data_IF_673476615366
#
_entry.id   IF_673476615366
#
_cell.length_a   1.000
_cell.length_b   1.000
_cell.length_c   1.000
_cell.angle_alpha   90.00
_cell.angle_beta   90.00
_cell.angle_gamma   90.00
#
_symmetry.space_group_name_H-M   'P 1'
#
loop_
_entity.id
_entity.type
_entity.pdbx_description
1 polymer ?
#
# COMPACT_ATOMS: atom_id res chain seq x y z
N UNK A 1 22.31 10.43 8.93
CA UNK A 1 22.41 9.31 8.12
C UNK A 1 22.52 9.03 6.63
N UNK A 2 23.23 8.56 5.74
CA UNK A 2 23.21 8.58 4.58
C UNK A 2 21.74 7.19 4.06
N UNK A 3 20.83 8.05 3.24
CA UNK A 3 19.89 7.04 2.62
C UNK A 3 20.07 5.66 2.70
N UNK A 4 21.56 4.99 1.67
CA UNK A 4 21.85 4.42 1.81
C UNK A 4 22.02 3.01 3.19
N UNK A 5 22.43 3.71 4.07
CA UNK A 5 22.29 3.06 5.68
C UNK A 5 21.22 2.69 6.07
N UNK A 6 20.41 3.98 5.78
CA UNK A 6 18.85 3.76 6.52
C UNK A 6 18.61 2.49 5.81
N UNK A 7 18.17 2.09 4.32
CA UNK A 7 17.93 0.57 3.45
C UNK A 7 18.95 -0.36 4.26
N UNK A 8 19.99 -0.23 4.10
CA UNK A 8 20.79 -1.69 4.74
C UNK A 8 20.29 -2.05 6.39
N UNK A 9 20.12 -1.10 7.10
CA UNK A 9 19.90 -1.37 8.76
C UNK A 9 18.15 -1.61 8.54
N UNK A 10 17.31 -0.93 8.04
CA UNK A 10 16.32 -1.83 7.28
C UNK A 10 15.94 -3.00 6.82
N UNK A 11 16.87 -2.96 6.31
CA UNK A 11 16.53 -4.92 5.23
C UNK A 11 17.03 -5.80 6.07
N UNK A 12 18.16 -5.17 7.46
CA UNK A 12 18.48 -6.31 8.11
C UNK A 12 17.55 -6.65 9.75
N UNK A 13 16.56 -5.75 9.67
CA UNK A 13 15.46 -5.71 11.02
C UNK A 13 14.42 -7.01 11.21
N UNK A 14 13.62 -7.30 10.10
CA UNK A 14 13.34 -8.73 9.76
C UNK A 14 14.11 -10.07 10.62
N UNK A 15 15.10 -9.52 10.10
CA UNK A 15 16.42 -11.10 10.09
C UNK A 15 17.21 -10.68 11.68
N UNK A 16 17.31 -9.67 12.33
CA UNK A 16 17.75 -9.27 13.42
C UNK A 16 16.52 -9.93 14.80
N UNK A 17 15.58 -9.48 14.60
CA UNK A 17 14.35 -9.37 15.47
C UNK A 17 13.28 -10.54 14.88
N UNK A 18 14.17 -11.65 14.92
CA UNK A 18 13.27 -12.74 14.00
C UNK A 18 12.00 -13.57 14.36
N UNK A 19 12.39 -13.36 15.70
CA UNK A 19 11.29 -13.92 17.01
C UNK A 19 9.71 -12.74 17.01
N UNK A 20 10.15 -11.66 16.80
CA UNK A 20 9.00 -10.61 16.49
C UNK A 20 8.15 -10.94 15.19
N UNK A 21 9.42 -10.94 14.13
CA UNK A 21 9.07 -10.85 12.98
C UNK A 21 8.02 -12.22 12.86
N UNK A 22 8.71 -13.35 13.26
CA UNK A 22 7.61 -14.41 13.15
C UNK A 22 6.66 -14.75 13.47
N UNK A 23 6.38 -13.54 14.94
CA UNK A 23 5.08 -13.41 15.50
C UNK A 23 4.12 -12.83 14.91
N UNK A 24 4.70 -11.71 14.09
CA UNK A 24 3.35 -11.14 13.33
C UNK A 24 3.44 -11.45 11.82
N UNK A 25 4.39 -12.52 11.44
CA UNK A 25 4.04 -13.33 10.32
C UNK A 25 3.31 -14.39 10.43
N UNK A 26 2.70 -15.11 11.14
CA UNK A 26 2.00 -16.04 12.09
C UNK A 26 0.74 -15.33 12.20
N UNK A 27 0.90 -14.36 12.56
CA UNK A 27 -0.61 -13.71 12.76
C UNK A 27 -1.12 -13.15 11.77
N UNK A 28 -0.39 -12.76 10.64
CA UNK A 28 -1.23 -12.11 10.23
C UNK A 28 -1.65 -13.44 8.73
N UNK A 29 -0.56 -14.77 8.91
CA UNK A 29 -0.92 -15.34 7.88
C UNK A 29 -2.24 -16.32 8.38
N UNK A 30 -2.25 -16.31 9.47
CA UNK A 30 -3.38 -16.54 10.24
C UNK A 30 -4.95 -15.71 9.95
N UNK A 31 -4.88 -14.66 9.40
CA UNK A 31 -5.39 -13.48 8.83
C UNK A 31 -6.27 -13.95 7.46
N UNK A 32 -4.91 -14.56 7.04
CA UNK A 32 -5.02 -14.90 5.36
C UNK A 32 -5.74 -15.94 5.16
N UNK A 33 -5.35 -16.90 5.81
CA UNK A 33 -5.98 -17.99 6.22
C UNK A 33 -7.27 -18.39 6.28
N UNK A 34 -8.05 -17.54 7.25
CA UNK A 34 -9.37 -17.00 8.11
C UNK A 34 -10.10 -16.95 6.95
N UNK A 35 -9.13 -15.88 5.83
CA UNK A 35 -9.96 -15.02 5.03
C UNK A 35 -10.03 -16.08 3.62
N UNK A 36 -9.19 -16.28 3.41
CA UNK A 36 -9.51 -17.77 2.30
C UNK A 36 -10.46 -18.39 2.37
N UNK A 37 -10.77 -19.28 3.67
CA UNK A 37 -11.61 -20.05 4.44
C UNK A 37 -12.99 -19.59 4.38
N UNK A 38 -13.02 -18.13 4.25
CA UNK A 38 -14.40 -17.80 4.37
C UNK A 38 -14.61 -17.01 3.43
N UNK A 39 -14.14 -17.12 1.76
CA UNK A 39 -14.49 -16.73 0.64
C UNK A 39 -14.99 -18.24 -0.34
N UNK A 40 -14.73 -19.54 0.95
CA UNK A 40 -14.91 -20.70 0.31
C UNK A 40 -16.54 -21.10 1.05
N UNK A 41 -17.27 -20.66 1.69
CA UNK A 41 -18.31 -20.54 2.09
C UNK A 41 -19.31 -19.87 1.36
N UNK A 42 -20.35 -20.57 0.45
CA UNK A 42 -21.56 -20.33 0.19
C UNK A 42 -22.51 -19.04 0.90
N UNK A 43 -22.97 -18.18 0.05
CA UNK A 43 -23.79 -17.10 0.81
C UNK A 43 -24.54 -17.60 1.04
N UNK A 44 -24.82 -17.30 2.06
CA UNK A 44 -26.08 -17.86 2.93
C UNK A 44 -26.48 -17.40 3.68
N UNK A 45 -27.56 -17.67 4.76
CA UNK A 45 -28.03 -17.13 5.58
C UNK A 45 -27.20 -16.75 7.32
N UNK A 46 -26.13 -17.46 6.88
CA UNK A 46 -25.25 -16.63 8.47
C UNK A 46 -23.50 -15.99 7.64
N UNK A 47 -23.85 -16.06 6.20
CA UNK A 47 -23.04 -15.42 5.78
C UNK A 47 -22.34 -13.91 6.46
N UNK A 48 -23.25 -13.50 6.33
CA UNK A 48 -23.36 -11.67 7.15
C UNK A 48 -22.47 -12.03 8.66
N UNK A 49 -22.75 -12.64 9.39
CA UNK A 49 -22.72 -12.67 10.62
C UNK A 49 -20.78 -13.21 10.86
N UNK A 50 -20.12 -13.98 9.97
CA UNK A 50 -19.22 -14.72 9.79
C UNK A 50 -18.38 -13.88 9.49
N UNK A 51 -18.93 -12.91 8.46
CA UNK A 51 -17.94 -11.39 7.56
C UNK A 51 -17.69 -10.81 9.01
N UNK A 52 -18.66 -10.40 9.80
CA UNK A 52 -18.41 -9.55 10.59
C UNK A 52 -17.32 -10.11 12.37
N UNK A 53 -17.96 -10.85 12.38
CA UNK A 53 -16.89 -12.07 13.45
C UNK A 53 -15.64 -12.15 12.86
N UNK A 54 -15.50 -12.16 11.60
CA UNK A 54 -14.00 -12.51 11.02
C UNK A 54 -13.23 -10.87 11.08
N UNK A 55 -14.22 -10.22 10.57
CA UNK A 55 -13.74 -8.46 10.49
C UNK A 55 -12.60 -8.28 11.87
N UNK A 56 -13.93 -8.48 13.07
CA UNK A 56 -13.26 -8.01 14.47
C UNK A 56 -12.17 -8.75 14.91
N UNK A 57 -12.03 -10.63 14.42
CA UNK A 57 -10.75 -10.97 14.50
C UNK A 57 -9.59 -10.10 14.12
N UNK A 58 -9.43 -9.80 12.38
CA UNK A 58 -8.93 -9.56 11.60
C UNK A 58 -8.04 -8.14 12.59
N UNK A 59 -8.85 -7.27 13.09
CA UNK A 59 -8.58 -6.16 13.18
C UNK A 59 -8.10 -6.01 14.66
N UNK A 60 -8.31 -7.16 15.63
CA UNK A 60 -7.35 -7.21 16.67
C UNK A 60 -5.87 -8.34 16.25
N UNK A 61 -5.70 -8.60 15.37
CA UNK A 61 -4.85 -9.71 15.11
C UNK A 61 -3.97 -8.42 14.29
N UNK A 62 -4.79 -7.74 13.45
CA UNK A 62 -3.71 -6.51 12.87
C UNK A 62 -3.55 -5.33 13.89
N UNK A 63 -3.69 -5.11 15.31
CA UNK A 63 -3.67 -4.40 16.32
C UNK A 63 -2.37 -4.68 16.85
N UNK A 64 -2.19 -5.74 17.38
CA UNK A 64 -1.52 -7.24 18.07
C UNK A 64 -0.38 -6.95 17.08
N UNK A 65 0.07 -7.16 15.84
CA UNK A 65 1.04 -6.77 14.76
C UNK A 65 1.46 -5.86 15.03
N UNK A 66 0.84 -4.65 14.67
CA UNK A 66 1.28 -2.80 14.83
C UNK A 66 1.90 -2.94 16.37
N UNK A 67 1.46 -3.28 17.43
CA UNK A 67 1.84 -3.28 18.97
C UNK A 67 3.35 -3.55 18.90
N UNK A 68 3.79 -5.12 18.06
CA UNK A 68 4.22 -6.20 17.77
C UNK A 68 5.61 -4.77 16.96
N UNK A 69 5.71 -4.68 16.15
CA UNK A 69 6.26 -3.37 15.04
C UNK A 69 6.80 -2.17 16.01
N UNK A 70 5.60 -1.56 16.88
CA UNK A 70 5.86 -0.44 17.40
C UNK A 70 7.19 -0.87 18.90
N UNK A 71 6.82 -2.07 19.08
CA UNK A 71 8.10 -2.43 20.29
C UNK A 71 9.08 -2.55 19.46
N UNK A 72 9.81 -3.15 18.00
CA UNK A 72 10.42 -3.66 17.71
C UNK A 72 10.91 -1.93 17.35
N UNK A 73 10.34 -1.05 16.69
CA UNK A 73 10.64 -0.20 16.03
C UNK A 73 11.14 1.22 16.37
N UNK A 74 10.33 1.26 17.91
CA UNK A 74 10.33 2.20 19.05
C UNK A 74 10.70 1.92 20.16
N UNK A 75 11.30 0.69 20.35
CA UNK A 75 11.79 -0.17 21.82
C UNK A 75 10.31 0.46 22.95
N UNK A 76 8.88 0.18 22.48
CA UNK A 76 8.23 0.20 23.59
C UNK A 76 7.22 -0.71 23.73
N UNK A 77 7.22 -1.17 24.93
CA UNK A 77 6.39 -2.12 25.79
C UNK A 77 5.36 -3.05 25.48
N UNK A 78 5.11 -4.18 24.59
CA UNK A 78 4.55 -5.01 24.46
C UNK A 78 3.23 -5.28 25.57
N UNK A 79 1.74 -5.24 25.10
CA UNK A 79 0.98 -4.82 26.43
C UNK A 79 0.05 -6.38 25.63
N UNK A 80 -0.89 -7.02 25.95
CA UNK A 80 -1.39 -8.11 25.35
C UNK A 80 -2.99 -7.39 26.08
N UNK A 81 -3.74 -6.43 25.45
CA UNK A 81 -5.14 -6.14 26.25
C UNK A 81 -5.90 -6.02 24.93
N UNK A 82 -6.75 -6.45 24.73
CA UNK A 82 -8.04 -7.14 23.85
C UNK A 82 -8.80 -5.62 22.93
N UNK A 83 -8.56 -4.48 23.85
CA UNK A 83 -9.72 -3.65 23.57
C UNK A 83 -8.63 -2.71 23.53
N UNK A 84 -7.14 -2.56 23.18
CA UNK A 84 -6.52 -1.57 22.83
C UNK A 84 -6.11 -2.38 21.78
N UNK A 85 -6.04 -3.45 21.51
CA UNK A 85 -5.69 -3.85 19.87
C UNK A 85 -6.68 -3.68 19.15
N UNK A 86 -7.84 -3.92 19.65
CA UNK A 86 -8.75 -3.31 18.41
C UNK A 86 -8.82 -2.22 18.41
N UNK A 87 -8.46 -1.50 19.37
CA UNK A 87 -8.67 0.22 18.70
C UNK A 87 -7.24 0.98 17.74
N UNK A 88 -6.37 -0.21 18.48
CA UNK A 88 -5.20 0.22 17.26
C UNK A 88 -5.46 -0.24 16.11
N UNK A 89 -5.50 -1.74 15.97
CA UNK A 89 -6.08 -2.43 14.74
C UNK A 89 -7.05 -1.36 13.46
N UNK A 90 -8.12 -0.89 14.42
CA UNK A 90 -9.08 0.17 13.54
C UNK A 90 -8.15 1.64 13.49
N UNK A 91 -7.91 1.63 14.01
CA UNK A 91 -6.92 2.79 13.72
C UNK A 91 -6.06 2.96 12.53
N UNK A 92 -5.26 1.49 12.57
CA UNK A 92 -4.22 1.25 11.19
C UNK A 92 -5.29 1.07 10.44
N UNK A 93 -6.18 0.72 10.16
CA UNK A 93 -7.33 0.39 9.14
C UNK A 93 -8.01 1.51 8.56
N UNK A 94 -8.41 2.77 9.19
CA UNK A 94 -8.78 4.06 8.75
C UNK A 94 -7.41 4.76 8.26
N UNK A 95 -6.23 4.83 8.86
CA UNK A 95 -5.01 4.99 8.25
C UNK A 95 -4.99 4.46 6.79
N UNK A 96 -4.61 3.82 6.98
CA UNK A 96 -4.68 2.71 5.65
C UNK A 96 -5.85 3.29 4.45
N UNK A 97 -6.64 3.08 5.00
CA UNK A 97 -7.96 3.36 3.97
C UNK A 97 -7.69 4.77 3.16
N UNK A 98 -7.55 6.29 4.48
CA UNK A 98 -7.61 6.88 4.35
C UNK A 98 -6.05 7.89 3.02
N UNK A 99 -5.12 7.50 3.37
CA UNK A 99 -4.24 6.99 2.07
C UNK A 99 -3.81 6.66 0.94
N UNK A 100 -4.91 5.67 1.01
CA UNK A 100 -5.67 5.27 0.11
C UNK A 100 -6.29 5.34 -1.19
N UNK A 101 -7.85 5.88 -0.53
CA UNK A 101 -8.29 7.29 -0.93
C UNK A 101 -8.27 7.83 -2.07
N UNK A 102 -7.37 9.00 -1.04
CA UNK A 102 -6.76 10.11 -1.68
C UNK A 102 -6.06 9.93 -3.18
N UNK A 103 -5.15 9.09 -3.39
CA UNK A 103 -4.83 8.50 -4.58
C UNK A 103 -5.19 8.31 -5.73
N UNK A 104 -6.70 7.43 -5.74
CA UNK A 104 -7.57 6.80 -5.81
C UNK A 104 -8.54 8.17 -6.84
N UNK A 105 -8.78 8.88 -5.46
CA UNK A 105 -9.41 10.28 -6.20
C UNK A 105 -8.53 11.34 -6.86
N UNK A 106 -7.60 11.16 -6.83
CA UNK A 106 -6.42 12.41 -7.36
C UNK A 106 -6.42 11.84 -8.89
N UNK A 107 -6.38 10.31 -8.86
CA UNK A 107 -6.30 9.64 -10.44
C UNK A 107 -7.25 9.73 -11.05
N UNK A 108 -8.65 9.33 -10.74
CA UNK A 108 -9.91 9.58 -11.40
C UNK A 108 -9.59 11.08 -12.09
N UNK A 109 -9.44 12.20 -11.48
CA UNK A 109 -9.56 13.73 -11.97
C UNK A 109 -8.02 13.60 -13.25
N UNK A 110 -7.33 13.16 -12.86
CA UNK A 110 -6.17 13.29 -13.70
C UNK A 110 -6.48 12.17 -15.03
N UNK A 111 -7.61 11.31 -15.27
CA UNK A 111 -8.04 10.55 -16.21
C UNK A 111 -8.36 11.69 -17.42
N UNK A 112 -8.76 12.84 -17.14
CA UNK A 112 -8.85 13.83 -18.02
C UNK A 112 -7.81 14.84 -18.15
N UNK A 113 -7.04 15.01 -17.17
CA UNK A 113 -5.09 15.92 -17.89
C UNK A 113 -4.59 15.02 -18.85
N UNK A 114 -4.48 13.61 -18.60
CA UNK A 114 -3.71 12.75 -19.56
C UNK A 114 -4.05 12.15 -21.01
N UNK A 115 -6.22 12.65 -21.28
CA UNK A 115 -6.41 12.67 -22.02
C UNK A 115 -7.10 11.15 -22.43
N UNK A 116 -6.60 10.46 -21.37
CA UNK A 116 -7.62 8.89 -21.40
C UNK A 116 -9.45 9.23 -21.52
N UNK A 117 -9.27 10.03 -21.03
CA UNK A 117 -11.12 10.19 -20.95
C UNK A 117 -11.55 10.01 -22.58
N UNK A 118 -10.80 11.14 -22.99
CA UNK A 118 -10.83 11.65 -24.50
C UNK A 118 -11.08 10.94 -25.60
N UNK A 119 -9.79 9.84 -24.97
CA UNK A 119 -9.76 9.02 -26.62
C UNK A 119 -10.62 7.46 -25.86
N UNK A 120 -10.79 7.44 -24.82
CA UNK A 120 -12.16 6.71 -24.74
C UNK A 120 -13.17 6.98 -25.54
N UNK A 121 -13.76 8.16 -24.98
CA UNK A 121 -14.93 8.77 -26.14
C UNK A 121 -14.28 8.37 -27.70
N UNK A 122 -13.79 8.77 -28.02
CA UNK A 122 -13.28 8.94 -29.37
C UNK A 122 -13.34 7.58 -30.04
N UNK A 123 -12.89 6.44 -29.05
CA UNK A 123 -12.79 4.82 -29.72
C UNK A 123 -14.47 4.49 -29.53
N UNK A 124 -15.09 5.08 -28.46
CA UNK A 124 -16.83 4.75 -28.60
C UNK A 124 -17.12 5.44 -29.47
N UNK A 125 -17.23 6.92 -30.23
CA UNK A 125 -17.69 6.96 -31.04
C UNK A 125 -17.54 6.40 -32.19
N UNK A 126 -16.65 6.29 -32.63
CA UNK A 126 -15.93 5.72 -33.62
C UNK A 126 -16.38 4.09 -33.29
N UNK A 127 -16.78 3.30 -33.18
CA UNK A 127 -17.78 1.95 -32.80
C UNK A 127 -19.36 2.03 -32.85
N UNK A 128 -19.34 3.35 -31.79
CA UNK A 128 -21.13 3.55 -32.63
C UNK A 128 -21.51 3.71 -34.10
N UNK A 129 -20.30 3.97 -34.79
CA UNK A 129 -20.62 4.52 -36.64
C UNK A 129 -19.91 3.55 -37.15
N UNK A 130 -19.41 2.63 -36.50
CA UNK A 130 -19.35 1.67 -37.88
C UNK A 130 -20.74 0.49 -38.18
N UNK A 131 -21.03 0.34 -38.66
CA UNK A 131 -22.31 -0.40 -39.05
C UNK A 131 -22.29 -1.74 -39.39
N UNK A 132 -21.57 -2.73 -37.95
CA UNK A 132 -21.44 -3.82 -37.52
C UNK A 132 -22.40 -4.08 -36.74
N UNK A 133 -23.45 -5.41 -37.19
CA UNK A 133 -24.15 -6.21 -36.25
C UNK A 133 -23.58 -6.28 -34.57
N UNK A 134 -23.01 -5.31 -33.49
CA UNK A 134 -21.72 -4.91 -33.02
C UNK A 134 -22.01 -5.95 -31.64
N UNK A 135 -23.46 -6.72 -31.56
CA UNK A 135 -23.59 -7.10 -30.09
C UNK A 135 -22.72 -8.31 -29.88
N UNK A 136 -21.72 -8.87 -30.27
CA UNK A 136 -20.97 -9.97 -30.19
C UNK A 136 -19.24 -9.64 -30.75
N UNK A 137 -18.74 -8.70 -30.70
CA UNK A 137 -17.41 -8.17 -30.94
C UNK A 137 -16.43 -8.77 -29.56
N UNK A 138 -15.76 -9.81 -29.12
CA UNK A 138 -14.71 -9.78 -28.25
C UNK A 138 -13.63 -8.33 -28.17
N UNK A 139 -13.16 -8.51 -27.12
CA UNK A 139 -11.90 -6.86 -26.83
C UNK A 139 -11.14 -7.48 -28.16
N UNK A 140 -10.41 -8.23 -28.15
CA UNK A 140 -9.63 -8.69 -28.84
C UNK A 140 -9.98 -8.53 -30.48
N UNK A 141 -10.88 -8.91 -31.14
CA UNK A 141 -11.61 -8.09 -32.37
C UNK A 141 -11.77 -7.33 -32.35
N UNK A 142 -11.89 -6.38 -31.54
CA UNK A 142 -12.12 -4.76 -31.96
C UNK A 142 -11.03 -3.77 -31.92
N UNK A 143 -9.68 -4.88 -31.13
CA UNK A 143 -8.65 -4.15 -31.07
C UNK A 143 -7.82 -4.10 -33.03
N UNK A 144 -8.62 -5.09 -33.66
CA UNK A 144 -8.36 -5.36 -34.66
C UNK A 144 -8.86 -4.34 -36.09
N UNK A 145 -10.35 -3.75 -35.84
CA UNK A 145 -11.09 -3.05 -36.07
C UNK A 145 -10.57 -1.44 -35.89
N UNK A 146 -10.03 -1.08 -34.75
CA UNK A 146 -9.80 0.19 -34.84
C UNK A 146 -8.50 0.55 -35.65
N UNK A 147 -8.66 2.03 -36.25
CA UNK A 147 -7.24 2.30 -36.67
C UNK A 147 -6.05 2.07 -35.55
N UNK A 148 -4.93 1.91 -36.26
CA UNK A 148 -3.81 1.99 -35.70
C UNK A 148 -3.69 3.10 -34.93
N UNK A 149 -3.80 4.21 -35.94
CA UNK A 149 -3.23 5.24 -34.63
C UNK A 149 -4.75 5.51 -33.39
N UNK A 150 -5.64 5.37 -33.55
CA UNK A 150 -6.62 5.47 -32.20
C UNK A 150 -6.03 4.40 -31.21
N UNK A 151 -5.48 3.22 -31.55
CA UNK A 151 -5.14 2.27 -30.59
C UNK A 151 -3.53 2.72 -29.66
N UNK A 152 -2.74 3.41 -30.73
CA UNK A 152 -1.56 3.54 -30.38
C UNK A 152 -1.59 4.54 -29.76
N UNK A 153 -2.34 5.80 -29.58
CA UNK A 153 -2.80 6.53 -28.91
C UNK A 153 -2.97 6.44 -27.55
N UNK A 154 -4.32 5.27 -27.65
CA UNK A 154 -5.16 4.65 -26.47
C UNK A 154 -3.96 3.89 -25.80
N UNK A 155 -2.93 3.57 -26.26
CA UNK A 155 -2.30 2.45 -25.68
C UNK A 155 -1.08 3.79 -24.60
N UNK A 156 -0.47 4.90 -25.37
CA UNK A 156 0.44 5.82 -24.60
C UNK A 156 -0.17 6.55 -23.65
N UNK A 157 -1.72 6.84 -23.86
CA UNK A 157 -2.48 7.35 -22.99
C UNK A 157 -2.59 6.63 -22.10
N UNK A 158 -2.87 5.65 -22.04
CA UNK A 158 -3.01 4.30 -20.90
C UNK A 158 -1.84 4.17 -20.25
N UNK A 159 -0.73 4.02 -20.88
CA UNK A 159 0.57 3.91 -20.15
C UNK A 159 1.03 5.36 -19.05
N UNK A 160 1.07 6.38 -19.77
CA UNK A 160 1.31 8.17 -19.13
C UNK A 160 0.87 7.76 -18.01
N UNK A 161 -0.90 7.22 -17.95
CA UNK A 161 -1.95 7.63 -17.04
C UNK A 161 -1.67 6.59 -15.45
N UNK A 162 -1.31 5.19 -16.27
CA UNK A 162 -0.83 4.43 -15.40
C UNK A 162 0.34 4.36 -14.16
N UNK A 163 1.48 5.12 -15.15
CA UNK A 163 2.98 5.89 -14.43
C UNK A 163 2.38 6.37 -13.37
N UNK A 164 1.47 7.64 -13.86
CA UNK A 164 1.37 8.58 -13.05
C UNK A 164 0.67 8.64 -11.55
N UNK A 165 -0.70 7.29 -11.72
CA UNK A 165 -1.28 6.81 -11.01
C UNK A 165 -0.31 5.82 -9.73
N UNK A 166 -0.11 4.95 -10.35
CA UNK A 166 1.57 4.78 -9.58
C UNK A 166 2.48 5.35 -8.95
N UNK A 167 2.59 6.01 -9.53
CA UNK A 167 3.51 7.61 -8.61
C UNK A 167 2.73 8.02 -7.53
N UNK A 168 1.47 7.97 -8.19
CA UNK A 168 0.78 9.23 -6.26
C UNK A 168 0.31 7.56 -5.43
N UNK A 169 0.40 6.90 -5.99
CA UNK A 169 -0.27 5.54 -4.66
C UNK A 169 1.00 5.38 -3.92
N UNK A 170 2.60 5.52 -4.82
CA UNK A 170 3.65 5.28 -3.43
C UNK A 170 4.27 6.22 -3.05
N UNK A 171 3.61 7.77 -3.32
CA UNK A 171 4.05 9.09 -2.51
C UNK A 171 2.70 8.93 -1.83
N UNK A 172 1.51 8.43 -1.94
CA UNK A 172 0.76 8.36 -0.50
C UNK A 172 0.90 7.26 0.11
N UNK A 173 1.46 6.01 0.31
CA UNK A 173 1.95 4.93 0.64
C UNK A 173 2.61 5.54 1.70
N UNK A 174 3.83 6.75 1.03
CA UNK A 174 5.12 6.98 2.01
C UNK A 174 4.53 7.67 3.21
N UNK A 175 3.31 8.25 2.69
CA UNK A 175 2.57 9.38 3.76
C UNK A 175 2.08 8.34 4.88
N UNK A 176 1.62 7.23 4.20
CA UNK A 176 1.09 6.45 4.99
C UNK A 176 1.84 6.25 6.00
N UNK A 177 3.38 5.79 5.64
CA UNK A 177 4.09 5.22 6.43
C UNK A 177 4.53 6.52 8.13
N UNK A 178 4.36 7.56 7.30
CA UNK A 178 4.90 8.74 8.11
C UNK A 178 3.74 8.76 9.22
N UNK A 179 2.43 8.51 8.57
CA UNK A 179 0.93 8.98 9.12
C UNK A 179 1.17 8.06 10.67
N UNK A 180 1.83 6.60 10.16
CA UNK A 180 1.71 5.27 10.75
C UNK A 180 2.58 5.54 12.88
N UNK A 181 3.80 6.38 11.88
CA UNK A 181 5.41 6.97 12.83
C UNK A 181 4.31 7.98 13.58
N UNK A 182 3.48 8.66 13.26
CA UNK A 182 3.34 9.60 14.20
C UNK A 182 2.25 9.75 15.25
N UNK A 183 0.91 8.49 14.71
CA UNK A 183 0.65 7.62 15.23
C UNK A 183 0.96 6.86 15.94
N UNK A 184 1.95 5.81 15.89
CA UNK A 184 2.68 5.36 17.12
C UNK A 184 2.88 6.35 18.23
N UNK A 185 3.72 7.94 17.72
CA UNK A 185 4.56 8.60 18.82
C UNK A 185 3.52 9.55 19.70
N UNK A 186 2.58 10.04 18.69
CA UNK A 186 1.70 11.18 19.78
C UNK A 186 0.51 10.09 20.49
N UNK A 187 0.46 8.50 19.75
CA UNK A 187 -0.79 8.04 20.67
C UNK A 187 -2.37 7.97 19.30
N UNK A 188 -2.33 9.44 18.67
CA UNK A 188 -3.34 9.52 18.46
C UNK A 188 -3.83 10.05 16.52
N UNK A 189 -4.57 9.43 16.36
CA UNK A 189 -5.37 8.92 14.92
C UNK A 189 -5.20 10.50 13.99
N UNK A 190 -5.59 11.55 15.02
CA UNK A 190 -6.21 12.57 14.14
C UNK A 190 -4.60 13.44 13.83
N UNK A 191 -3.21 12.96 14.13
CA UNK A 191 -2.36 13.98 13.71
C UNK A 191 -1.96 12.82 12.82
N UNK A 192 -2.31 11.83 12.64
CA UNK A 192 -1.83 11.25 11.63
C UNK A 192 -2.71 11.28 10.37
N UNK A 193 -3.68 11.30 10.29
CA UNK A 193 -4.67 12.07 9.18
C UNK A 193 -4.16 13.02 9.00
N UNK A 194 -3.83 13.88 9.58
CA UNK A 194 -3.42 15.84 8.89
C UNK A 194 -2.54 15.63 7.82
N UNK A 195 -2.39 15.82 7.22
CA UNK A 195 -1.79 16.01 5.78
C UNK A 195 -0.81 17.17 6.01
N UNK A 196 -0.97 18.71 6.82
CA UNK A 196 -0.45 19.49 6.95
C UNK A 196 0.64 19.01 7.95
N UNK A 197 0.40 17.91 8.97
CA UNK A 197 1.88 17.71 9.62
C UNK A 197 2.74 16.75 8.91
N UNK A 198 2.14 15.90 8.16
CA UNK A 198 3.22 15.28 6.91
C UNK A 198 3.97 16.00 6.13
N UNK A 199 3.03 17.08 5.53
CA UNK A 199 4.16 17.75 4.92
C UNK A 199 4.83 18.94 6.13
N UNK A 200 4.53 18.89 6.81
CA UNK A 200 5.77 19.53 7.88
C UNK A 200 7.09 18.82 7.99
N UNK A 201 6.80 17.39 8.35
CA UNK A 201 7.28 16.10 8.52
C UNK A 201 8.68 16.15 7.14
N UNK A 202 7.78 16.22 5.90
CA UNK A 202 8.28 15.85 4.83
C UNK A 202 9.21 17.30 4.71
N UNK A 203 8.50 18.50 4.90
CA UNK A 203 9.76 19.58 4.77
C UNK A 203 11.07 19.57 5.51
N UNK A 204 10.66 19.30 6.82
CA UNK A 204 11.87 18.80 8.17
C UNK A 204 13.20 17.63 7.37
N UNK A 205 12.85 16.86 6.63
CA UNK A 205 13.25 16.04 6.02
C UNK A 205 14.16 16.73 4.88
N UNK A 206 13.63 17.42 4.13
CA UNK A 206 14.35 17.71 2.87
C UNK A 206 13.46 17.01 1.62
N UNK A 207 12.31 18.60 0.55
CA UNK A 207 11.62 17.58 0.29
C UNK A 207 12.69 17.04 -1.28
N UNK A 208 13.63 17.18 -1.43
CA UNK A 208 14.65 16.61 -2.48
C UNK A 208 15.30 15.25 -2.00
N UNK A 209 15.33 15.35 -0.57
CA UNK A 209 15.65 13.59 -0.12
C UNK A 209 15.11 12.63 0.12
N UNK A 210 13.90 13.33 0.71
CA UNK A 210 12.78 12.68 0.63
C UNK A 210 12.41 12.09 -0.61
N UNK A 211 12.07 12.59 -1.61
CA UNK A 211 11.92 12.17 -3.31
C UNK A 211 12.91 11.26 -3.77
N UNK A 212 14.07 11.64 -3.72
CA UNK A 212 15.19 10.36 -3.29
C UNK A 212 14.89 9.47 -2.48
N UNK A 213 14.60 9.36 -1.49
CA UNK A 213 14.23 8.33 -1.02
C UNK A 213 13.28 7.52 -1.24
N UNK A 214 11.96 7.98 -1.52
CA UNK A 214 10.73 7.72 -1.95
C UNK A 214 11.11 6.57 -3.55
N UNK A 215 11.87 7.46 -4.55
CA UNK A 215 12.16 6.54 -5.68
C UNK A 215 12.97 5.08 -5.61
N UNK A 216 14.00 5.53 -4.49
CA UNK A 216 14.56 4.04 -4.35
C UNK A 216 13.85 2.95 -3.48
N UNK A 217 12.55 3.73 -2.73
CA UNK A 217 11.43 2.62 -1.78
C UNK A 217 10.64 2.20 -3.28
N UNK A 218 10.40 2.80 -4.27
CA UNK A 218 9.87 2.67 -5.22
C UNK A 218 10.59 1.42 -6.31
N UNK A 219 11.66 1.41 -6.34
CA UNK A 219 12.65 0.61 -7.32
C UNK A 219 12.84 -0.75 -6.27
N UNK A 220 12.76 -0.96 -4.96
CA UNK A 220 12.93 -2.06 -3.99
C UNK A 220 11.50 -2.44 -3.95
N UNK A 221 10.03 -1.85 -3.89
CA UNK A 221 8.55 -2.69 -4.01
C UNK A 221 8.22 -3.04 -5.53
N UNK A 222 9.23 -2.25 -6.80
CA UNK A 222 9.07 -2.95 -7.88
C UNK A 222 9.90 -4.58 -8.19
N UNK A 223 10.98 -4.48 -7.49
CA UNK A 223 12.03 -5.96 -7.30
C UNK A 223 10.69 -7.08 -6.45
N UNK A 224 10.70 -5.96 -5.59
CA UNK A 224 9.72 -7.38 -4.38
C UNK A 224 8.42 -8.22 -5.18
N UNK A 225 8.19 -6.83 -5.87
CA UNK A 225 6.46 -7.31 -6.65
C UNK A 225 6.86 -8.59 -7.54
N UNK A 226 8.05 -8.23 -8.56
CA UNK A 226 8.13 -9.14 -9.59
C UNK A 226 8.77 -10.50 -9.14
N UNK A 227 9.49 -10.26 -7.62
CA UNK A 227 9.89 -11.51 -7.47
C UNK A 227 8.94 -12.34 -6.77
N UNK A 228 7.89 -12.01 -6.18
CA UNK A 228 6.37 -12.31 -5.69
C UNK A 228 5.86 -13.18 -6.86
N UNK A 229 6.02 -11.99 -8.08
CA UNK A 229 4.85 -12.82 -9.28
C UNK A 229 5.69 -14.09 -10.19
N UNK A 230 6.90 -14.11 -9.78
CA UNK A 230 7.97 -15.27 -10.45
C UNK A 230 7.84 -16.54 -9.62
N UNK A 231 7.75 -16.22 -8.28
CA UNK A 231 7.80 -17.29 -7.14
C UNK A 231 6.44 -17.73 -6.66
N UNK A 232 5.86 -16.89 -6.97
CA UNK A 232 3.92 -17.58 -6.51
C UNK A 232 3.08 -18.73 -7.81
N UNK A 233 4.04 -18.68 -9.09
CA UNK A 233 4.37 -19.77 -10.09
C UNK A 233 4.52 -20.97 -9.21
N UNK A 234 5.57 -21.19 -7.83
CA UNK A 234 6.32 -22.26 -7.35
C UNK A 234 5.31 -22.61 -6.23
N UNK A 235 5.52 -21.76 -5.22
CA UNK A 235 4.70 -21.50 -3.97
C UNK A 235 3.67 -21.29 -3.86
N UNK A 236 3.20 -21.49 -2.79
CA UNK A 236 1.72 -21.08 -2.67
C UNK A 236 1.33 -19.91 -2.03
N UNK A 237 0.39 -18.74 -2.79
CA UNK A 237 0.37 -17.70 -3.10
C UNK A 237 0.26 -16.71 -1.35
N UNK A 238 -0.20 -17.88 -0.98
CA UNK A 238 -0.91 -17.04 0.65
C UNK A 238 0.57 -16.53 1.47
N UNK A 239 1.60 -17.93 1.33
CA UNK A 239 2.62 -18.02 2.09
C UNK A 239 3.61 -16.73 1.88
N UNK A 240 3.68 -16.70 0.15
CA UNK A 240 4.37 -16.20 -0.04
C UNK A 240 4.03 -14.32 -0.08
N UNK A 241 2.83 -14.33 -0.19
CA UNK A 241 2.05 -12.53 0.00
C UNK A 241 2.32 -12.21 1.26
N UNK A 242 1.62 -12.98 2.63
CA UNK A 242 1.57 -13.23 3.83
C UNK A 242 3.56 -12.79 4.61
N UNK A 243 4.63 -13.67 3.63
CA UNK A 243 5.88 -13.73 4.34
C UNK A 243 6.47 -11.99 3.51
N UNK A 244 5.79 -11.29 2.57
CA UNK A 244 6.23 -9.99 1.81
C UNK A 244 6.04 -9.20 2.64
N UNK A 245 4.62 -9.04 2.39
CA UNK A 245 3.56 -7.87 3.52
C UNK A 245 4.75 -7.66 4.81
N UNK A 246 4.39 -8.47 5.56
CA UNK A 246 5.47 -8.59 6.93
C UNK A 246 6.31 -8.11 6.89
N UNK A 247 7.57 -8.74 5.82
CA UNK A 247 8.82 -8.12 5.50
C UNK A 247 8.97 -6.36 5.43
N UNK A 248 7.61 -6.34 3.92
CA UNK A 248 7.71 -5.14 3.86
C UNK A 248 7.28 -3.72 5.20
N UNK A 249 6.35 -4.34 6.20
CA UNK A 249 5.58 -3.71 7.10
C UNK A 249 7.11 -3.18 7.92
N UNK A 250 7.77 -4.29 8.07
CA UNK A 250 8.84 -4.04 9.37
C UNK A 250 9.88 -2.88 8.30
N UNK A 251 10.60 -3.30 7.22
CA UNK A 251 11.22 -2.69 6.50
C UNK A 251 10.89 -1.22 6.06
N UNK A 252 9.33 -0.71 6.02
CA UNK A 252 9.12 0.31 5.28
C UNK A 252 8.96 1.11 7.14
N UNK A 253 8.48 0.77 7.85
CA UNK A 253 8.18 1.36 9.12
C UNK A 253 9.15 1.72 9.90
N UNK A 254 10.46 0.85 9.95
CA UNK A 254 11.49 1.07 10.29
C UNK A 254 12.53 2.11 9.04
N UNK A 255 12.52 2.12 7.69
CA UNK A 255 13.01 2.92 7.40
C UNK A 255 12.55 4.45 7.10
N UNK A 256 11.43 4.58 7.46
CA UNK A 256 10.64 6.06 7.54
C UNK A 256 10.85 6.23 8.58
N UNK A 257 11.09 5.45 9.86
CA UNK A 257 10.89 5.85 11.45
C UNK A 257 12.76 6.66 11.23
N UNK A 258 13.61 5.73 10.99
CA UNK A 258 15.06 6.14 10.70
C UNK A 258 15.50 7.76 9.59
N UNK A 259 14.43 7.50 8.76
CA UNK A 259 14.44 9.03 8.10
C UNK A 259 14.49 10.13 8.56
N UNK A 260 12.85 9.79 9.91
CA UNK A 260 12.56 11.01 10.62
C UNK A 260 13.32 11.32 11.27
N UNK A 261 13.21 10.40 12.43
CA UNK A 261 14.18 10.62 14.02
C UNK A 261 15.68 10.53 13.30
N UNK A 262 16.66 10.14 12.83
CA UNK A 262 17.69 10.73 13.00
C UNK A 262 18.32 11.79 12.01
N UNK A 263 16.96 12.51 11.57
CA UNK A 263 16.98 13.78 10.89
C UNK A 263 17.03 14.95 11.78
N UNK A 264 15.79 14.69 13.13
CA UNK A 264 15.64 15.74 13.85
C UNK A 264 16.67 15.74 14.74
N UNK A 265 17.35 14.51 15.25
CA UNK A 265 18.97 14.87 15.98
C UNK A 265 19.97 15.64 15.48
N UNK A 266 20.03 15.99 13.96
CA UNK A 266 21.01 17.06 13.48
C UNK A 266 20.59 18.14 13.22
N UNK A 267 19.57 18.47 13.76
CA UNK A 267 18.59 20.03 13.53
C UNK A 267 18.60 20.73 15.03
N UNK A 268 19.14 20.23 16.04
CA UNK A 268 19.13 20.28 17.48
C UNK A 268 20.49 20.82 17.94
N UNK A 269 21.40 20.88 16.95
CA UNK A 269 22.66 21.27 17.13
C UNK A 269 23.60 22.42 16.06
N UNK A 270 22.52 22.95 15.44
CA UNK A 270 22.50 23.99 14.91
C UNK A 270 21.33 25.53 15.24
#
# INVERSE_FOLDING_TARGET
MRVRQIIIESLKLPLTDYKSFLTVFLLLFLCEVISQVSYSFKIGEYYLLFVFIRSIVSLILIGLSMNIVNHVVFNKSIHLHFKQHFKEGLNEYVLTLFYLLIPLILSLFFIYITGLYSIVVDIREYILQMDIDSAALTVEELSHVLPESMTIDFLHTFQLHSLFTLFLYVLFTSFSFIGRILMFKYGNLKMALDLRNIFIVVRNIGCLRFMKFVLIFTIILIFVVNLLVILGAVFDDVLLSTFFEVFLLFFATNAFYKLYFDNTASNELD
#
